data_IF_715355486296
#
_entry.id   IF_715355486296
#
_cell.length_a   1.000
_cell.length_b   1.000
_cell.length_c   1.000
_cell.angle_alpha   90.00
_cell.angle_beta   90.00
_cell.angle_gamma   90.00
#
_symmetry.space_group_name_H-M   'P 1'
#
loop_
_entity.id
_entity.type
_entity.pdbx_description
1 polymer ?
#
# COMPACT_ATOMS: atom_id res chain seq x y z
N UNK A 1 3.24 -10.74 -2.33
CA UNK A 1 2.22 -11.53 -2.93
C UNK A 1 3.25 -11.68 -4.54
N UNK A 2 3.34 -10.61 -5.47
CA UNK A 2 3.67 -10.77 -6.59
C UNK A 2 5.30 -11.69 -6.93
N UNK A 3 6.17 -11.18 -6.13
CA UNK A 3 6.89 -12.17 -6.01
C UNK A 3 7.31 -13.46 -5.86
N UNK A 4 6.31 -14.14 -5.00
CA UNK A 4 6.52 -15.43 -4.13
C UNK A 4 5.68 -16.35 -5.91
N UNK A 5 4.96 -15.49 -6.28
CA UNK A 5 4.39 -16.65 -7.24
C UNK A 5 4.65 -15.90 -8.78
N UNK A 6 5.58 -15.39 -8.64
CA UNK A 6 6.88 -15.10 -9.86
C UNK A 6 7.82 -16.40 -9.23
N UNK A 7 8.08 -16.47 -8.23
CA UNK A 7 8.95 -17.28 -8.14
C UNK A 7 8.14 -19.06 -8.36
N UNK A 8 7.52 -18.91 -8.12
CA UNK A 8 6.55 -20.45 -8.45
C UNK A 8 6.27 -20.39 -9.69
N UNK A 9 6.19 -19.48 -10.54
CA UNK A 9 6.41 -19.86 -11.85
C UNK A 9 7.10 -20.18 -12.69
N UNK A 10 8.40 -19.41 -11.86
CA UNK A 10 9.81 -19.82 -12.58
C UNK A 10 10.09 -21.42 -12.61
N UNK A 11 10.23 -21.85 -11.02
CA UNK A 11 10.35 -22.80 -10.75
C UNK A 11 9.31 -24.36 -11.58
N UNK A 12 7.99 -23.72 -12.06
CA UNK A 12 7.03 -24.51 -12.81
C UNK A 12 8.05 -24.74 -14.40
N UNK A 13 8.02 -23.54 -14.65
CA UNK A 13 9.41 -23.33 -16.03
C UNK A 13 9.90 -24.21 -16.24
N UNK A 14 10.77 -24.20 -14.86
CA UNK A 14 12.36 -25.22 -14.92
C UNK A 14 11.80 -26.31 -14.72
N UNK A 15 10.66 -26.63 -13.94
CA UNK A 15 10.28 -28.38 -13.88
C UNK A 15 11.02 -28.61 -12.48
N UNK A 16 11.40 -27.52 -11.72
CA UNK A 16 11.72 -27.36 -10.08
C UNK A 16 10.65 -27.26 -9.12
N UNK A 17 9.12 -27.26 -9.04
CA UNK A 17 8.19 -26.39 -8.43
C UNK A 17 8.29 -27.73 -7.00
N UNK A 18 8.07 -29.04 -8.02
CA UNK A 18 8.10 -30.13 -6.67
C UNK A 18 9.31 -30.19 -5.36
N UNK A 19 10.33 -29.41 -5.92
CA UNK A 19 12.20 -29.53 -4.93
C UNK A 19 11.78 -28.31 -4.43
N UNK A 20 11.03 -27.77 -3.90
CA UNK A 20 10.70 -26.55 -3.31
C UNK A 20 9.72 -26.37 -2.64
N UNK A 21 9.75 -25.66 -1.32
CA UNK A 21 8.78 -25.22 -0.46
C UNK A 21 8.50 -23.82 -0.77
N UNK A 22 6.91 -23.28 -0.48
CA UNK A 22 6.95 -21.86 -0.87
C UNK A 22 6.03 -21.77 0.69
N UNK A 23 6.53 -20.51 1.13
CA UNK A 23 6.19 -20.12 2.46
C UNK A 23 5.70 -18.88 2.03
N UNK A 24 4.49 -18.23 2.41
CA UNK A 24 3.97 -16.45 2.43
C UNK A 24 3.93 -15.57 3.68
N UNK A 25 5.11 -15.47 4.87
CA UNK A 25 4.37 -15.30 5.88
C UNK A 25 4.41 -13.87 6.14
N UNK A 26 3.54 -13.27 6.44
CA UNK A 26 2.96 -11.67 6.67
C UNK A 26 2.51 -11.17 8.22
N UNK A 27 2.14 -10.15 8.44
CA UNK A 27 1.99 -9.50 9.60
C UNK A 27 0.84 -8.94 9.70
N UNK A 28 -0.05 -9.33 8.34
CA UNK A 28 -1.25 -9.28 8.07
C UNK A 28 -2.72 -9.92 8.72
N UNK A 29 -3.56 -9.20 8.84
CA UNK A 29 -4.68 -10.20 9.47
C UNK A 29 -5.41 -10.92 9.31
N UNK A 30 -5.62 -10.65 7.77
CA UNK A 30 -5.76 -12.00 6.45
C UNK A 30 -4.91 -11.93 5.20
N UNK A 31 -4.31 -12.88 4.06
CA UNK A 31 -4.15 -12.95 3.48
C UNK A 31 -4.96 -12.13 1.97
N UNK A 32 -4.15 -10.87 1.73
CA UNK A 32 -4.86 -9.76 0.84
C UNK A 32 -5.08 -8.70 2.08
N UNK A 33 -5.05 -8.61 2.67
CA UNK A 33 -5.30 -6.76 3.71
C UNK A 33 -4.62 -6.07 3.23
N UNK A 34 -3.62 -6.01 2.71
CA UNK A 34 -2.85 -5.04 1.57
C UNK A 34 -2.99 -4.01 2.39
N UNK A 35 -2.89 -3.54 3.53
CA UNK A 35 -2.74 -2.40 4.29
C UNK A 35 -4.00 -1.42 4.12
N UNK A 36 -4.82 -1.74 3.87
CA UNK A 36 -6.17 -1.21 3.22
C UNK A 36 -7.39 -2.10 3.72
N UNK A 37 -7.31 -2.69 4.71
CA UNK A 37 -8.31 -3.30 5.18
C UNK A 37 -9.16 -4.73 4.27
N UNK A 38 -8.23 -5.24 3.26
CA UNK A 38 -8.77 -6.18 2.26
C UNK A 38 -9.91 -5.16 1.27
N UNK A 39 -9.96 -5.74 0.57
CA UNK A 39 -11.20 -6.03 -0.60
C UNK A 39 -12.34 -6.95 -0.41
N UNK A 40 -13.24 -5.96 -1.16
CA UNK A 40 -14.66 -6.82 -1.18
C UNK A 40 -14.73 -6.35 -2.70
N UNK A 41 -15.20 -7.80 -3.68
CA UNK A 41 -15.76 -7.25 -4.98
C UNK A 41 -16.96 -8.01 -4.86
N UNK A 42 -17.76 -7.56 -6.28
CA UNK A 42 -19.13 -8.04 -6.41
C UNK A 42 -19.14 -8.87 -7.70
N UNK A 43 -19.24 -9.67 -8.08
CA UNK A 43 -18.60 -10.93 -9.48
C UNK A 43 -20.05 -11.66 -9.91
N UNK A 44 -21.13 -11.68 -10.50
CA UNK A 44 -22.40 -11.53 -10.96
C UNK A 44 -23.17 -12.54 -9.56
N UNK A 45 -23.19 -11.40 -9.27
CA UNK A 45 -24.29 -11.47 -7.61
C UNK A 45 -23.59 -11.91 -6.58
N UNK A 46 -22.74 -12.47 -6.49
CA UNK A 46 -21.72 -13.00 -5.05
C UNK A 46 -20.70 -12.33 -5.04
N UNK A 47 -20.96 -11.77 -3.49
CA UNK A 47 -19.22 -10.84 -3.17
C UNK A 47 -18.64 -11.73 -2.42
N UNK A 48 -17.22 -11.76 -3.15
CA UNK A 48 -15.89 -12.23 -2.61
C UNK A 48 -14.78 -11.24 -2.05
N UNK A 49 -13.90 -11.85 -1.38
CA UNK A 49 -13.26 -11.30 -0.71
C UNK A 49 -11.50 -10.77 -1.32
N UNK A 50 -10.60 -10.40 -0.78
CA UNK A 50 -9.38 -10.51 -1.05
C UNK A 50 -8.60 -11.74 -0.72
N UNK A 51 -8.98 -11.51 0.33
CA UNK A 51 -8.74 -13.42 1.33
C UNK A 51 -9.05 -14.29 0.42
N UNK A 52 -10.22 -14.86 -0.04
CA UNK A 52 -10.74 -15.74 -0.74
C UNK A 52 -10.25 -16.07 -2.00
N UNK A 53 -9.82 -15.16 -2.66
CA UNK A 53 -8.98 -14.49 -3.60
C UNK A 53 -7.87 -15.24 -3.51
N UNK A 54 -6.86 -14.38 -2.56
CA UNK A 54 -5.60 -14.74 -2.46
C UNK A 54 -5.31 -15.97 -2.02
N UNK A 55 -6.15 -15.89 -1.24
CA UNK A 55 -6.19 -18.14 -0.66
C UNK A 55 -6.27 -19.06 -1.45
N UNK A 56 -7.16 -18.83 -2.70
CA UNK A 56 -7.80 -19.87 -4.02
C UNK A 56 -6.45 -19.63 -4.56
N UNK A 57 -5.29 -18.48 -4.67
CA UNK A 57 -4.43 -18.71 -5.94
C UNK A 57 -3.16 -19.34 -4.73
N UNK A 58 -3.12 -19.17 -3.29
CA UNK A 58 -1.71 -19.99 -2.75
C UNK A 58 -1.88 -21.40 -2.71
N UNK A 59 -3.38 -21.84 -2.67
CA UNK A 59 -3.88 -23.25 -2.80
C UNK A 59 -3.41 -24.02 -4.15
N UNK A 60 -3.90 -23.32 -5.10
CA UNK A 60 -3.42 -23.29 -6.34
C UNK A 60 -2.30 -24.18 -6.64
N UNK A 61 -1.44 -23.10 -5.69
CA UNK A 61 0.49 -22.87 -6.60
C UNK A 61 1.00 -23.57 -5.47
N UNK A 62 0.23 -24.18 -4.38
CA UNK A 62 0.98 -24.68 -3.39
C UNK A 62 1.73 -24.01 -2.04
N UNK A 63 1.72 -22.79 -1.71
CA UNK A 63 1.82 -21.42 -1.45
C UNK A 63 1.46 -21.99 0.38
N UNK A 64 2.47 -22.35 1.42
CA UNK A 64 1.68 -21.90 2.69
C UNK A 64 1.51 -20.93 2.85
N UNK A 65 0.52 -20.29 3.26
CA UNK A 65 -0.44 -19.16 4.16
C UNK A 65 -0.22 -19.15 5.29
N UNK A 66 0.63 -18.17 5.88
CA UNK A 66 1.29 -17.90 7.20
C UNK A 66 0.93 -16.53 7.85
N UNK A 67 -0.09 -15.69 7.92
CA UNK A 67 -0.84 -14.52 8.17
C UNK A 67 -0.80 -14.47 9.86
N UNK A 68 -0.49 -13.37 10.56
CA UNK A 68 -0.68 -12.94 11.70
C UNK A 68 1.02 -12.76 12.38
N UNK A 69 1.63 -13.14 11.73
CA UNK A 69 2.84 -12.91 12.01
C UNK A 69 3.87 -11.83 12.34
N UNK A 70 4.67 -10.65 13.15
CA UNK A 70 5.39 -10.31 12.81
C UNK A 70 6.85 -11.06 12.99
N UNK A 71 7.86 -10.91 12.17
CA UNK A 71 8.83 -11.05 12.51
C UNK A 71 9.90 -10.44 13.28
N UNK A 72 10.38 -10.67 14.14
CA UNK A 72 11.49 -10.12 15.32
C UNK A 72 13.02 -10.12 14.72
N UNK A 73 13.65 -11.18 14.13
CA UNK A 73 14.64 -11.49 13.94
C UNK A 73 14.92 -12.46 12.63
N UNK A 74 15.68 -11.96 12.23
CA UNK A 74 16.56 -13.03 10.98
C UNK A 74 17.40 -13.28 11.12
N UNK A 75 17.73 -14.65 11.27
CA UNK A 75 19.38 -15.42 11.50
C UNK A 75 19.50 -16.42 10.56
N UNK A 76 20.73 -16.69 9.99
CA UNK A 76 20.85 -18.07 9.22
C UNK A 76 20.24 -18.69 9.51
N UNK A 77 19.65 -19.03 8.11
CA UNK A 77 18.40 -19.55 7.77
C UNK A 77 17.00 -20.08 8.34
N UNK A 78 16.68 -18.60 9.09
CA UNK A 78 15.33 -19.05 10.12
C UNK A 78 15.11 -17.48 10.42
N UNK A 79 13.86 -17.20 10.43
CA UNK A 79 13.02 -16.01 10.63
C UNK A 79 11.73 -16.54 12.14
N UNK A 80 12.34 -15.60 12.91
CA UNK A 80 11.75 -15.77 14.23
C UNK A 80 10.82 -14.39 14.18
N UNK A 81 9.36 -15.38 14.90
CA UNK A 81 8.21 -14.26 14.77
C UNK A 81 7.53 -14.43 16.46
N UNK A 82 6.82 -13.39 16.29
CA UNK A 82 5.53 -13.38 17.52
C UNK A 82 3.85 -13.43 16.63
N UNK A 83 3.30 -13.97 16.97
CA UNK A 83 2.02 -14.42 16.39
C UNK A 83 1.17 -13.27 17.37
N UNK A 84 0.04 -13.15 16.34
CA UNK A 84 -0.84 -12.42 17.44
C UNK A 84 -1.51 -12.83 18.78
N UNK A 85 -1.10 -14.16 18.94
CA UNK A 85 -1.57 -14.63 20.56
C UNK A 85 -0.39 -14.09 21.21
N UNK A 86 0.89 -13.68 21.01
CA UNK A 86 1.77 -13.72 21.80
C UNK A 86 2.94 -14.29 21.83
N UNK A 87 2.64 -15.58 21.01
CA UNK A 87 3.46 -17.41 21.07
C UNK A 87 4.86 -17.11 19.97
N UNK A 88 5.84 -16.88 20.56
CA UNK A 88 6.89 -16.96 19.85
C UNK A 88 7.16 -18.94 18.64
N UNK A 89 7.44 -18.09 17.46
CA UNK A 89 7.67 -19.71 16.46
C UNK A 89 8.72 -19.28 15.87
N UNK A 90 9.03 -20.01 15.11
CA UNK A 90 10.15 -19.39 13.64
C UNK A 90 9.33 -20.29 12.51
N UNK A 91 10.42 -20.33 11.19
CA UNK A 91 10.11 -20.65 9.85
C UNK A 91 10.97 -20.05 9.38
N UNK A 92 11.71 -21.77 8.95
CA UNK A 92 13.24 -21.69 8.69
C UNK A 92 13.04 -21.98 6.62
N UNK A 93 14.42 -21.46 6.57
CA UNK A 93 14.78 -21.34 5.32
C UNK A 93 16.27 -21.76 4.79
N UNK A 94 15.84 -21.84 3.29
CA UNK A 94 17.19 -21.71 2.52
C UNK A 94 17.81 -20.36 1.64
N UNK A 95 16.32 -19.46 1.22
CA UNK A 95 16.23 -18.42 0.41
C UNK A 95 14.96 -17.58 1.45
N UNK A 96 14.99 -16.57 1.71
CA UNK A 96 14.02 -15.73 2.25
C UNK A 96 14.28 -14.38 1.48
N UNK A 97 13.09 -13.93 0.75
CA UNK A 97 12.62 -12.32 0.97
C UNK A 97 11.75 -11.35 1.46
N UNK A 98 11.96 -10.64 2.57
CA UNK A 98 10.81 -9.88 3.47
C UNK A 98 11.01 -8.86 2.81
N UNK A 99 9.98 -7.82 3.05
CA UNK A 99 9.43 -6.33 3.01
C UNK A 99 9.93 -5.72 4.28
N UNK A 100 10.78 -5.02 4.36
CA UNK A 100 10.82 -4.50 5.30
C UNK A 100 10.41 -3.31 6.04
N UNK A 101 9.76 -2.55 7.02
CA UNK A 101 8.99 -1.59 7.47
C UNK A 101 9.66 0.19 6.45
N UNK A 102 8.73 0.69 6.09
CA UNK A 102 9.11 2.08 5.98
C UNK A 102 9.26 3.26 7.07
N UNK A 103 10.33 3.64 6.94
CA UNK A 103 11.04 4.95 7.91
C UNK A 103 10.94 6.12 6.96
N UNK A 104 10.97 7.19 7.54
CA UNK A 104 11.62 8.69 6.71
C UNK A 104 12.87 8.68 6.67
N UNK A 105 13.48 9.30 5.62
CA UNK A 105 14.52 9.49 5.34
C UNK A 105 15.55 10.35 6.47
N UNK A 106 16.56 9.83 6.99
CA UNK A 106 17.52 10.65 8.12
C UNK A 106 17.30 12.01 7.72
N UNK A 107 16.72 13.18 7.80
CA UNK A 107 16.83 14.40 7.19
C UNK A 107 17.10 15.46 8.80
N UNK A 108 18.02 16.24 8.44
CA UNK A 108 18.54 17.19 9.89
C UNK A 108 17.49 18.23 9.70
N UNK A 109 16.21 18.20 10.33
CA UNK A 109 15.05 19.30 10.43
C UNK A 109 15.65 20.06 11.54
N UNK A 110 16.30 21.44 10.44
CA UNK A 110 17.01 22.91 11.03
C UNK A 110 15.77 23.70 11.14
N UNK A 111 15.51 24.72 12.43
CA UNK A 111 14.70 26.03 11.82
C UNK A 111 15.49 27.16 12.04
N UNK A 112 14.97 27.95 12.51
CA UNK A 112 15.98 29.50 12.67
C UNK A 112 16.56 29.26 13.93
N UNK A 113 18.12 29.60 13.39
CA UNK A 113 19.10 29.96 14.55
C UNK A 113 19.48 28.13 14.69
N UNK A 114 19.15 27.41 13.51
CA UNK A 114 19.69 26.15 13.68
C UNK A 114 19.14 25.50 15.13
N UNK A 115 18.40 25.47 15.55
CA UNK A 115 17.28 24.35 16.58
C UNK A 115 16.57 23.57 15.48
N UNK A 116 16.75 22.04 16.14
CA UNK A 116 16.18 20.77 15.92
C UNK A 116 14.30 21.07 16.28
N UNK A 117 14.07 21.25 15.01
CA UNK A 117 12.43 21.08 14.96
C UNK A 117 11.64 20.05 14.20
N UNK A 118 12.48 18.69 14.52
CA UNK A 118 12.13 17.54 13.95
C UNK A 118 10.65 16.97 14.90
N UNK A 119 10.31 17.46 16.05
CA UNK A 119 9.18 17.21 16.42
C UNK A 119 8.26 17.73 16.32
N UNK A 120 8.16 18.89 15.31
CA UNK A 120 7.39 19.82 14.68
C UNK A 120 6.59 19.07 13.35
N UNK A 121 7.62 18.34 12.77
CA UNK A 121 7.94 18.34 11.49
C UNK A 121 7.52 16.76 10.95
N UNK A 122 7.96 16.04 11.70
CA UNK A 122 7.70 14.24 11.27
C UNK A 122 7.12 13.65 12.34
N UNK A 123 6.34 12.68 12.01
CA UNK A 123 5.91 11.59 13.35
C UNK A 123 7.15 10.59 13.65
N UNK A 124 7.18 9.94 14.63
CA UNK A 124 8.22 8.75 15.38
C UNK A 124 9.05 8.01 14.32
N UNK A 125 8.24 7.67 13.32
CA UNK A 125 8.92 7.01 11.51
C UNK A 125 9.47 7.78 10.74
N UNK A 126 9.60 8.62 10.94
CA UNK A 126 10.56 10.19 10.73
C UNK A 126 9.40 10.34 9.26
N UNK A 127 8.49 10.40 9.04
CA UNK A 127 7.24 11.22 8.23
C UNK A 127 6.68 12.26 8.33
N UNK A 128 6.32 12.68 7.26
CA UNK A 128 6.34 14.59 7.42
C UNK A 128 5.07 14.67 7.61
N UNK A 129 4.62 15.44 9.08
CA UNK A 129 2.71 15.48 9.50
C UNK A 129 2.94 16.65 8.10
N UNK A 130 1.55 16.60 7.79
CA UNK A 130 0.75 17.19 7.16
C UNK A 130 -0.63 17.68 7.47
N UNK A 131 -1.70 17.97 6.16
CA UNK A 131 -3.22 18.40 6.89
C UNK A 131 -3.92 17.70 7.63
N UNK A 132 -3.10 16.39 8.09
CA UNK A 132 -4.63 15.64 8.60
C UNK A 132 -4.67 15.61 9.97
N UNK A 133 -5.65 14.92 10.30
CA UNK A 133 -6.35 15.25 11.99
C UNK A 133 -5.51 13.54 12.66
N UNK A 134 -4.69 13.62 13.23
CA UNK A 134 -3.58 12.57 14.18
C UNK A 134 -3.97 12.55 15.54
N UNK A 135 -3.35 10.94 16.02
CA UNK A 135 -4.02 10.57 17.42
C UNK A 135 -5.29 10.54 17.86
N UNK A 136 -6.20 9.87 16.53
CA UNK A 136 -7.77 9.08 16.94
C UNK A 136 -7.27 8.05 17.57
N UNK A 137 -7.99 7.10 18.06
CA UNK A 137 -7.94 5.71 18.11
C UNK A 137 -8.85 5.32 16.92
N UNK A 138 -8.34 4.02 16.29
CA UNK A 138 -8.77 3.68 14.84
C UNK A 138 -9.74 3.44 14.71
N UNK A 139 -10.44 3.20 15.43
CA UNK A 139 -12.56 3.50 15.58
C UNK A 139 -12.94 4.54 15.12
N UNK A 140 -12.55 5.65 15.89
CA UNK A 140 -12.68 6.89 15.76
C UNK A 140 -12.16 7.33 13.92
N UNK A 141 -11.31 7.10 13.96
CA UNK A 141 -10.30 7.03 12.67
C UNK A 141 -11.06 6.70 11.73
N UNK A 142 -11.87 5.56 11.60
CA UNK A 142 -12.22 4.48 10.24
C UNK A 142 -13.40 5.26 10.17
N UNK A 143 -14.25 5.67 11.15
CA UNK A 143 -15.25 6.50 10.71
C UNK A 143 -15.22 7.97 10.14
N UNK A 144 -13.96 8.66 10.38
CA UNK A 144 -13.69 10.07 10.32
C UNK A 144 -12.50 9.99 9.04
N UNK A 145 -13.36 9.54 7.85
CA UNK A 145 -12.48 9.80 6.33
C UNK A 145 -11.77 11.09 5.94
N UNK A 146 -12.59 12.27 6.66
CA UNK A 146 -11.93 13.69 6.37
C UNK A 146 -10.51 13.91 7.34
N UNK A 147 -10.64 13.11 8.01
CA UNK A 147 -9.09 12.92 9.23
C UNK A 147 -7.92 13.03 8.31
N UNK A 148 -8.04 12.11 6.87
CA UNK A 148 -7.04 11.91 5.98
C UNK A 148 -6.23 12.93 5.06
N UNK A 149 -5.24 13.60 4.92
CA UNK A 149 -4.79 14.69 4.48
C UNK A 149 -5.67 14.63 3.19
N UNK A 150 -5.86 16.24 2.91
CA UNK A 150 -5.97 16.57 1.58
C UNK A 150 -5.37 17.74 0.70
N UNK A 151 -4.46 18.24 1.46
CA UNK A 151 -3.78 19.46 0.93
C UNK A 151 -2.35 19.01 0.72
N UNK A 152 -1.40 18.47 1.85
CA UNK A 152 -0.77 17.56 1.98
C UNK A 152 0.44 18.71 2.21
N UNK A 153 0.08 19.86 3.16
CA UNK A 153 0.76 20.87 3.78
C UNK A 153 1.37 20.68 4.85
N UNK A 154 2.35 20.61 5.17
CA UNK A 154 2.95 20.75 6.92
C UNK A 154 2.04 21.93 7.51
N UNK A 155 1.41 21.82 8.56
CA UNK A 155 0.06 22.86 9.27
C UNK A 155 0.99 24.02 9.92
N UNK A 156 2.19 23.59 10.63
CA UNK A 156 2.94 24.48 10.96
C UNK A 156 3.60 25.56 9.92
N UNK A 157 4.42 24.61 9.12
CA UNK A 157 5.40 24.90 8.27
C UNK A 157 4.62 25.41 6.82
N UNK A 158 4.17 26.75 6.69
CA UNK A 158 3.12 26.84 4.95
C UNK A 158 4.10 26.77 4.07
N UNK A 159 5.03 26.51 4.01
CA UNK A 159 6.22 26.29 2.95
C UNK A 159 6.80 25.14 2.51
N UNK A 160 5.96 24.06 3.44
CA UNK A 160 6.92 22.80 3.81
C UNK A 160 5.58 21.43 3.20
N UNK A 161 5.23 20.59 2.28
CA UNK A 161 4.45 20.14 1.94
C UNK A 161 5.67 18.28 1.45
N UNK A 162 4.41 17.28 1.86
CA UNK A 162 5.20 15.69 1.77
C UNK A 162 4.07 15.26 0.30
N UNK A 163 4.65 14.54 -0.41
CA UNK A 163 3.76 14.09 -1.55
C UNK A 163 4.29 12.28 -1.34
N UNK A 164 3.21 11.84 -1.89
CA UNK A 164 3.94 9.95 -2.02
C UNK A 164 4.24 9.61 -0.57
N UNK A 165 5.19 8.92 -0.66
CA UNK A 165 5.15 7.81 1.06
C UNK A 165 5.63 8.99 1.87
N UNK A 166 6.42 10.07 1.54
CA UNK A 166 6.84 10.45 2.55
C UNK A 166 5.97 11.16 3.35
N UNK A 167 4.47 11.84 3.51
CA UNK A 167 3.55 11.68 4.29
C UNK A 167 3.06 11.18 5.45
N UNK A 168 3.13 11.31 6.66
CA UNK A 168 2.82 10.48 7.82
C UNK A 168 1.20 9.99 7.49
N UNK A 169 0.39 9.15 7.36
CA UNK A 169 -0.54 8.89 7.77
C UNK A 169 -1.22 9.23 9.23
N UNK A 170 -2.67 9.31 9.31
CA UNK A 170 -2.90 9.94 10.31
C UNK A 170 -3.16 8.88 11.28
N UNK A 171 -3.25 7.37 10.91
CA UNK A 171 -2.87 6.11 11.63
C UNK A 171 -3.53 4.74 10.65
N UNK A 172 -3.16 3.78 11.42
CA UNK A 172 -3.86 2.93 9.85
C UNK A 172 -5.15 2.33 9.24
N UNK A 173 -4.96 2.07 7.89
CA UNK A 173 -6.14 1.79 8.18
C UNK A 173 -6.73 0.37 8.29
N UNK A 174 -6.02 -0.73 7.75
CA UNK A 174 -6.58 -1.77 8.55
C UNK A 174 -6.56 -1.59 9.89
N UNK A 175 -7.43 -2.20 10.80
CA UNK A 175 -7.27 -2.25 12.23
C UNK A 175 -5.48 -3.02 12.98
N UNK A 176 -4.89 -2.57 13.61
CA UNK A 176 -3.61 -2.67 14.09
C UNK A 176 -4.07 -3.85 15.36
N UNK A 177 -3.00 -4.56 15.66
CA UNK A 177 -3.00 -5.63 16.56
C UNK A 177 -1.99 -5.13 17.76
N UNK A 178 -2.34 -5.53 18.63
CA UNK A 178 -1.00 -4.96 19.78
C UNK A 178 -1.50 -6.69 20.30
N UNK A 179 -0.35 -7.29 20.45
CA UNK A 179 0.02 -8.60 21.69
C UNK A 179 -0.28 -8.48 22.69
N UNK A 180 -0.75 -9.43 23.87
CA UNK A 180 -0.56 -9.91 24.97
C UNK A 180 0.85 -9.08 25.23
N UNK A 181 2.03 -9.33 24.82
CA UNK A 181 3.20 -8.72 25.55
C UNK A 181 3.31 -7.25 24.53
N UNK A 182 3.05 -6.52 24.20
CA UNK A 182 2.68 -5.47 23.54
C UNK A 182 3.07 -5.14 22.49
N UNK A 183 3.59 -6.21 21.37
CA UNK A 183 4.18 -6.27 20.30
C UNK A 183 3.13 -5.66 19.30
N UNK A 184 3.12 -4.31 18.64
CA UNK A 184 2.29 -3.86 17.24
C UNK A 184 2.64 -4.33 16.18
N UNK A 185 1.24 -4.82 15.43
CA UNK A 185 1.68 -5.21 14.40
C UNK A 185 0.39 -4.99 13.53
N UNK A 186 1.00 -3.87 12.35
CA UNK A 186 -0.02 -3.10 11.61
C UNK A 186 0.43 -3.19 10.33
N UNK A 187 -0.59 -3.30 9.27
CA UNK A 187 0.01 -3.19 7.78
C UNK A 187 0.17 -1.63 7.51
N UNK A 188 1.01 -0.98 6.86
CA UNK A 188 1.01 -0.02 6.56
C UNK A 188 0.24 0.76 5.60
N UNK A 189 -0.45 2.22 5.24
CA UNK A 189 -1.70 1.98 4.68
C UNK A 189 -0.32 2.14 3.44
N UNK A 190 -1.30 1.92 2.27
CA UNK A 190 0.04 2.11 0.87
C UNK A 190 -0.34 3.18 -0.11
N UNK A 191 0.79 4.05 -0.38
CA UNK A 191 0.70 5.30 -1.04
C UNK A 191 1.49 4.37 -2.41
N UNK A 192 0.54 4.06 -3.14
CA UNK A 192 1.08 2.98 -4.57
C UNK A 192 0.78 4.56 -5.42
N UNK A 193 1.71 3.41 -6.51
CA UNK A 193 1.68 4.77 -8.17
C UNK A 193 0.99 5.95 -8.05
N UNK A 194 -0.46 5.68 -8.16
CA UNK A 194 -1.58 6.06 -8.84
C UNK A 194 -2.20 7.30 -7.44
N UNK A 195 -2.35 6.55 -6.05
CA UNK A 195 -2.08 7.73 -5.20
C UNK A 195 -1.25 8.93 -5.35
N UNK A 196 0.04 8.36 -5.54
CA UNK A 196 1.23 9.41 -5.20
C UNK A 196 1.34 10.20 -6.15
N UNK A 197 0.99 9.57 -7.42
CA UNK A 197 0.39 10.53 -8.44
C UNK A 197 -0.20 12.25 -8.22
N UNK A 198 -1.19 11.48 -7.54
CA UNK A 198 -2.62 12.67 -7.40
C UNK A 198 -2.01 13.26 -6.64
N UNK A 199 -1.62 12.94 -5.43
CA UNK A 199 -0.85 13.71 -4.52
C UNK A 199 0.22 14.45 -4.55
N UNK A 200 0.96 13.98 -5.25
CA UNK A 200 2.02 15.55 -6.48
C UNK A 200 1.50 16.29 -7.10
N UNK A 201 0.58 15.91 -7.92
CA UNK A 201 -0.46 16.61 -8.57
C UNK A 201 -1.08 18.18 -7.80
N UNK A 202 -1.68 17.48 -6.68
CA UNK A 202 -2.48 18.24 -5.51
C UNK A 202 -1.41 19.37 -5.13
N UNK A 203 -0.29 18.64 -4.85
CA UNK A 203 0.77 19.61 -4.27
C UNK A 203 1.50 20.38 -5.13
N UNK A 204 1.79 20.02 -6.22
CA UNK A 204 2.30 20.96 -7.21
C UNK A 204 1.70 21.91 -7.50
N UNK A 205 -0.30 22.17 -7.71
CA UNK A 205 -1.02 22.91 -8.65
C UNK A 205 -1.44 23.92 -7.13
N UNK A 206 -1.35 23.13 -6.15
CA UNK A 206 -1.27 24.19 -4.63
C UNK A 206 -0.05 24.97 -4.09
N UNK A 207 1.20 24.47 -4.53
CA UNK A 207 1.93 25.60 -4.51
C UNK A 207 2.24 26.50 -5.56
N UNK A 208 1.62 26.61 -7.10
CA UNK A 208 1.54 27.41 -8.25
C UNK A 208 0.46 28.63 -7.62
N UNK A 209 -1.09 27.75 -7.40
CA UNK A 209 -2.18 28.60 -7.04
C UNK A 209 -1.53 29.43 -5.44
N UNK A 210 -0.15 29.05 -4.55
CA UNK A 210 0.04 29.94 -3.58
C UNK A 210 0.31 31.02 -3.99
N UNK A 211 1.82 30.63 -4.78
CA UNK A 211 2.36 31.33 -5.70
C UNK A 211 1.74 32.96 -6.12
N UNK A 212 0.70 32.25 -6.72
CA UNK A 212 -0.34 33.22 -7.90
C UNK A 212 -1.67 34.00 -6.98
N UNK A 213 -2.02 33.33 -6.48
CA UNK A 213 -3.16 33.72 -5.77
C UNK A 213 -3.06 33.96 -3.95
N UNK A 214 -1.92 33.44 -3.80
CA UNK A 214 -2.09 33.51 -1.90
C UNK A 214 -2.99 32.65 -1.05
N UNK A 215 -3.67 31.40 -2.03
CA UNK A 215 -4.53 31.04 -1.23
C UNK A 215 -4.56 29.33 -2.33
N UNK A 216 -4.63 28.26 -1.84
CA UNK A 216 -4.66 26.81 -2.07
C UNK A 216 -5.96 26.44 -2.94
N UNK A 217 -6.11 25.98 -4.27
CA UNK A 217 -7.54 26.24 -4.57
C UNK A 217 -7.82 24.06 -5.10
N UNK A 218 -6.58 23.34 -4.83
CA UNK A 218 -6.58 21.62 -5.00
C UNK A 218 -6.97 21.13 -3.51
N UNK A 219 -7.52 19.95 -3.68
CA UNK A 219 -8.15 18.98 -2.59
C UNK A 219 -8.32 17.83 -2.94
N UNK A 220 -7.64 16.78 -2.65
CA UNK A 220 -8.16 15.38 -2.92
C UNK A 220 -7.18 14.67 -1.54
N UNK A 221 -8.08 13.36 -0.63
CA UNK A 221 -7.82 12.87 0.19
C UNK A 221 -7.75 11.41 -0.13
N UNK A 222 -7.50 10.30 -0.01
CA UNK A 222 -7.04 9.08 0.15
C UNK A 222 -8.47 8.38 0.21
N UNK A 223 -9.39 8.96 0.88
CA UNK A 223 -11.08 8.28 0.95
C UNK A 223 -11.71 9.53 0.18
N UNK A 224 -10.95 10.07 -1.04
CA UNK A 224 -11.32 10.52 -2.41
C UNK A 224 -10.71 10.15 -3.48
N UNK A 225 -9.47 9.17 -3.73
CA UNK A 225 -8.91 8.50 -4.18
C UNK A 225 -9.02 7.65 -4.83
N UNK A 226 -9.23 7.24 -6.18
CA UNK A 226 -8.79 5.85 -6.59
C UNK A 226 -7.73 4.66 -6.51
N UNK A 227 -7.23 3.71 -6.61
CA UNK A 227 -5.84 3.02 -6.82
C UNK A 227 -6.05 1.89 -7.62
N UNK A 228 -5.30 1.73 -8.50
CA UNK A 228 -4.81 0.71 -9.43
C UNK A 228 -3.59 -0.08 -8.74
N UNK A 229 -3.61 -1.38 -8.07
CA UNK A 229 -2.61 -2.45 -8.66
C UNK A 229 -2.82 -3.75 -9.62
N UNK A 230 -1.46 -3.44 -9.88
CA UNK A 230 -1.45 -5.07 -10.93
C UNK A 230 -0.13 -5.22 -10.62
N UNK A 231 -0.32 -6.52 -9.35
CA UNK A 231 0.61 -7.41 -9.46
C UNK A 231 0.83 -8.44 -10.37
N UNK A 232 2.03 -8.68 -10.69
CA UNK A 232 2.27 -9.96 -12.20
C UNK A 232 2.48 -11.35 -11.47
N UNK A 233 2.57 -12.39 -12.23
CA UNK A 233 2.25 -13.48 -11.85
C UNK A 233 3.14 -14.46 -13.48
N UNK A 234 3.93 -14.00 -13.78
CA UNK A 234 4.19 -13.82 -15.34
C UNK A 234 4.41 -12.97 -16.57
N UNK A 235 5.65 -13.21 -16.86
CA UNK A 235 5.88 -11.68 -17.50
C UNK A 235 5.64 -11.90 -19.50
N UNK A 236 5.10 -13.18 -19.45
CA UNK A 236 4.99 -13.67 -20.93
C UNK A 236 3.80 -12.94 -21.68
N UNK A 237 3.85 -12.94 -22.88
CA UNK A 237 2.64 -12.26 -24.04
C UNK A 237 1.76 -13.12 -24.05
N UNK A 238 1.89 -14.31 -23.74
CA UNK A 238 0.87 -15.11 -24.30
C UNK A 238 0.81 -16.51 -22.87
N UNK A 239 1.57 -16.61 -22.24
CA UNK A 239 0.61 -17.59 -21.12
C UNK A 239 1.13 -16.30 -19.58
N UNK A 240 1.10 -15.38 -19.74
CA UNK A 240 1.36 -14.22 -18.71
C UNK A 240 0.30 -13.92 -18.15
N UNK A 241 0.26 -13.39 -16.51
CA UNK A 241 -0.50 -13.43 -16.02
C UNK A 241 -0.39 -12.18 -14.85
N UNK A 242 -1.70 -11.18 -14.59
CA UNK A 242 -2.03 -10.46 -13.71
C UNK A 242 -2.78 -10.37 -12.77
N UNK A 243 -2.86 -10.46 -11.44
CA UNK A 243 -3.77 -10.06 -10.81
C UNK A 243 -4.12 -8.37 -10.71
N UNK A 244 -5.28 -7.73 -11.05
CA UNK A 244 -5.18 -6.47 -11.05
C UNK A 244 -6.51 -6.32 -10.09
N UNK A 245 -6.11 -5.22 -9.27
CA UNK A 245 -6.80 -5.03 -8.13
C UNK A 245 -6.96 -3.06 -8.39
N UNK A 246 -8.90 -2.87 -8.37
CA UNK A 246 -9.29 -1.21 -8.88
C UNK A 246 -9.51 -1.18 -7.20
N UNK A 247 -9.67 -0.50 -6.86
CA UNK A 247 -10.37 0.13 -5.13
C UNK A 247 -10.70 1.51 -5.30
N UNK A 248 -11.66 1.88 -5.03
CA UNK A 248 -12.38 2.97 -4.43
C UNK A 248 -13.11 3.05 -3.16
N UNK A 249 -13.20 4.34 -2.32
CA UNK A 249 -11.59 4.76 -2.23
C UNK A 249 -10.56 3.79 -1.81
N UNK A 250 -8.88 4.19 -1.65
CA UNK A 250 -8.51 3.85 -1.19
C UNK A 250 -8.95 3.40 0.64
N UNK A 251 -8.95 4.79 0.98
CA UNK A 251 -9.76 4.67 2.87
C UNK A 251 -10.92 4.30 2.54
N UNK A 252 -11.80 3.38 3.12
CA UNK A 252 -12.89 3.32 3.16
C UNK A 252 -13.77 4.24 4.11
N UNK A 253 -14.71 5.21 3.13
CA UNK A 253 -15.88 5.74 3.10
C UNK A 253 -17.30 5.32 4.12
N UNK A 254 -17.62 4.80 5.06
CA UNK A 254 -18.57 4.32 5.51
C UNK A 254 -19.79 5.23 5.25
N UNK A 255 -19.45 6.84 5.48
CA UNK A 255 -20.55 7.61 4.98
C UNK A 255 -21.29 7.43 3.78
N UNK A 256 -20.27 7.95 3.07
CA UNK A 256 -20.23 7.57 1.74
C UNK A 256 -20.90 6.49 0.96
N UNK A 257 -20.00 5.20 1.45
CA UNK A 257 -20.79 3.92 0.76
C UNK A 257 -21.41 2.88 2.19
N UNK A 258 -22.37 3.13 2.85
CA UNK A 258 -22.46 2.44 3.68
C UNK A 258 -22.83 1.05 3.56
N UNK A 259 -23.66 0.83 2.94
CA UNK A 259 -23.68 -0.65 2.46
C UNK A 259 -22.72 -1.42 1.73
N UNK A 260 -21.79 -1.31 1.40
CA UNK A 260 -20.92 -1.64 0.59
C UNK A 260 -19.10 -1.72 1.53
N UNK A 261 -19.47 -1.63 2.98
CA UNK A 261 -17.99 -1.64 3.88
C UNK A 261 -16.80 -0.66 3.54
N UNK A 262 -17.70 0.88 3.03
CA UNK A 262 -17.10 2.21 2.60
C UNK A 262 -16.37 2.19 1.71
N UNK A 263 -16.61 1.16 0.42
CA UNK A 263 -16.11 0.92 -0.98
C UNK A 263 -17.60 0.85 -2.07
N UNK A 264 -17.43 1.48 -2.95
CA UNK A 264 -18.25 1.57 -3.95
C UNK A 264 -17.54 0.06 -4.58
N UNK A 265 -18.52 -1.03 -4.81
CA UNK A 265 -18.54 -2.07 -5.88
C UNK A 265 -18.36 -2.26 -6.95
N UNK A 266 -18.88 -0.93 -7.53
CA UNK A 266 -19.15 -1.02 -9.13
C UNK A 266 -17.10 -0.65 -9.37
N UNK A 267 -16.98 0.29 -8.91
CA UNK A 267 -15.28 0.36 -9.02
C UNK A 267 -14.37 -0.42 -8.68
N UNK A 268 -14.92 -0.74 -7.20
CA UNK A 268 -13.94 -1.60 -7.00
C UNK A 268 -14.16 -3.48 -7.30
N UNK A 269 -13.37 -3.92 -7.91
CA UNK A 269 -13.37 -4.91 -8.89
C UNK A 269 -11.77 -5.59 -8.72
N UNK A 270 -11.67 -6.58 -9.04
CA UNK A 270 -9.97 -7.51 -8.94
C UNK A 270 -10.30 -8.49 -9.97
N UNK A 271 -9.31 -8.67 -10.84
CA UNK A 271 -9.64 -10.11 -11.51
C UNK A 271 -7.83 -10.24 -11.83
N UNK A 272 -8.02 -11.70 -12.49
CA UNK A 272 -6.73 -12.27 -12.78
C UNK A 272 -6.99 -12.49 -14.29
N UNK A 273 -6.04 -12.34 -15.08
CA UNK A 273 -5.42 -13.17 -16.40
C UNK A 273 -4.31 -12.31 -17.22
N UNK A 274 -4.35 -12.44 -18.68
CA UNK A 274 -3.24 -12.17 -19.73
C UNK A 274 -3.24 -10.50 -19.49
N UNK A 275 -4.76 -10.08 -20.11
CA UNK A 275 -5.22 -8.27 -20.20
C UNK A 275 -4.40 -7.84 -19.10
N UNK A 276 -4.03 -8.22 -17.49
CA UNK A 276 -3.59 -7.46 -16.41
C UNK A 276 -2.24 -7.55 -16.99
N UNK A 277 -1.65 -8.74 -17.37
CA UNK A 277 0.19 -8.69 -17.71
C UNK A 277 0.15 -7.34 -18.35
N UNK A 278 -0.19 -7.20 -19.69
CA UNK A 278 -0.28 -6.75 -20.75
C UNK A 278 -0.50 -5.00 -20.76
N UNK A 279 -1.37 -4.79 -19.77
CA UNK A 279 -1.20 -3.52 -18.72
C UNK A 279 -0.66 -2.86 -18.03
N UNK A 280 -0.07 -3.87 -17.12
CA UNK A 280 1.22 -4.12 -16.83
C UNK A 280 2.60 -3.60 -17.50
N UNK A 281 2.58 -3.90 -18.47
CA UNK A 281 4.00 -4.01 -19.49
C UNK A 281 3.53 -2.24 -20.22
N UNK A 282 2.61 -2.03 -20.95
CA UNK A 282 1.69 -1.03 -21.06
C UNK A 282 2.04 0.07 -20.54
N UNK A 283 1.52 -0.06 -18.88
CA UNK A 283 2.10 1.46 -17.86
C UNK A 283 3.50 1.02 -18.11
N UNK A 284 4.11 0.70 -17.81
CA UNK A 284 5.61 0.25 -17.23
C UNK A 284 6.02 0.83 -18.71
N UNK A 285 6.21 0.57 -19.62
CA UNK A 285 6.38 1.30 -21.12
C UNK A 285 6.29 3.04 -21.39
N UNK A 286 5.18 3.30 -20.71
CA UNK A 286 4.56 4.33 -20.97
C UNK A 286 4.80 5.87 -20.42
N UNK A 287 5.11 4.77 -18.72
CA UNK A 287 5.62 5.69 -17.41
C UNK A 287 7.20 5.60 -17.91
N UNK A 288 8.38 4.86 -18.34
CA UNK A 288 9.43 5.44 -18.51
C UNK A 288 9.85 6.36 -19.77
N UNK A 289 8.66 6.20 -20.47
CA UNK A 289 8.82 7.25 -21.78
C UNK A 289 8.23 8.68 -21.18
N UNK A 290 6.96 9.04 -20.37
CA UNK A 290 6.77 9.98 -19.52
C UNK A 290 7.87 10.82 -19.08
N UNK A 291 8.38 9.71 -18.25
CA UNK A 291 9.20 10.58 -17.02
C UNK A 291 10.90 10.92 -18.01
N UNK A 292 11.22 10.15 -19.06
CA UNK A 292 12.48 10.54 -20.18
C UNK A 292 11.60 12.11 -20.85
N UNK A 293 10.99 12.18 -20.93
CA UNK A 293 10.19 13.82 -21.04
C UNK A 293 10.01 13.10 -23.39
N UNK A 294 10.31 11.97 -23.24
CA UNK A 294 10.18 11.91 -24.47
C UNK A 294 8.59 12.54 -25.34
N UNK A 295 8.76 12.98 -26.60
CA UNK A 295 8.33 13.16 -27.64
C UNK A 295 6.22 12.75 -27.07
N UNK A 296 5.25 13.08 -26.88
CA UNK A 296 4.12 13.16 -26.44
C UNK A 296 3.88 12.98 -25.09
N UNK A 297 5.17 13.22 -24.70
CA UNK A 297 5.07 12.27 -22.79
C UNK A 297 3.37 13.33 -22.50
N UNK A 298 3.49 14.29 -22.74
CA UNK A 298 2.14 15.14 -21.97
C UNK A 298 0.84 14.54 -22.17
N UNK A 299 0.60 13.90 -23.56
CA UNK A 299 -0.41 13.41 -23.66
C UNK A 299 -0.70 11.37 -22.96
N UNK A 300 0.43 11.25 -22.67
CA UNK A 300 0.20 10.11 -21.61
C UNK A 300 -0.41 10.55 -20.18
N UNK A 301 -1.48 9.81 -20.21
CA UNK A 301 -2.76 10.01 -19.09
C UNK A 301 -1.58 9.81 -17.71
N UNK A 302 -2.32 10.52 -16.27
CA UNK A 302 -1.86 9.89 -15.01
C UNK A 302 -2.42 8.46 -14.86
#
# INVERSE_FOLDING_TARGET
FEYITNIHKDLVRRRLRDRAELVWLSNERAAGDFGVRGVQVRHKGKTSSSEDFIGAVFRDFGIECQVRRGVKAVGPGVAQWEDFDGVDGETRFDFAMLIPQFTGVPIAWRGEGGKDVSEDVVNPGGFVKVDGIYDLPWDQLAETPDAWPGYYQNRRYRNLFAAGIAFAPPGPISQPHVTPRGTVMAAAPPRTGMVSGIIGRVVARNIVDLVRRGRMGHHERMSEMYAACIASMGDSLWDGGAATIMIYPVVPDPRRFPAEGGRDLFVTHMEMGLAGAWMKRLIHSTFIHKLQGRPGWKLIPE
#
